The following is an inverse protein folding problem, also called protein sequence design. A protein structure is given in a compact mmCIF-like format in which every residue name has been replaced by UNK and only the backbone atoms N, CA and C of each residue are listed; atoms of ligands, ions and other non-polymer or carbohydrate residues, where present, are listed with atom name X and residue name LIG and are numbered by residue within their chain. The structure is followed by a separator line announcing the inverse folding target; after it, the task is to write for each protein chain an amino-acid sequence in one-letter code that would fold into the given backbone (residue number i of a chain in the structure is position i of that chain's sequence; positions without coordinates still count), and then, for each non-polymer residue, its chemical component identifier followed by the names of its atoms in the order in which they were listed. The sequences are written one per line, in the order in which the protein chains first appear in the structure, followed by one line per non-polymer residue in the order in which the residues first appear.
data_IF_370971155240
#
_entry.id   IF_370971155240
#
_cell.length_a   1.000
_cell.length_b   1.000
_cell.length_c   1.000
_cell.angle_alpha   90.00
_cell.angle_beta   90.00
_cell.angle_gamma   90.00
#
_symmetry.space_group_name_H-M   'P 1'
#
loop_
_entity.id
_entity.type
_entity.pdbx_description
1 polymer ?
#
# COMPACT_ATOMS: atom_id res chain seq x y z
N UNK A 1 -22.88 -76.52 -9.93
CA UNK A 1 -23.35 -75.93 -8.57
C UNK A 1 -22.28 -74.91 -7.46
N UNK A 2 -22.89 -73.80 -7.79
CA UNK A 2 -22.64 -72.91 -6.46
C UNK A 2 -22.60 -71.32 -7.28
N UNK A 3 -23.83 -70.67 -7.66
CA UNK A 3 -23.93 -69.33 -7.84
C UNK A 3 -24.23 -68.40 -6.45
N UNK A 4 -22.82 -67.46 -6.31
CA UNK A 4 -22.86 -66.90 -5.21
C UNK A 4 -23.33 -65.11 -5.89
N UNK A 5 -24.44 -65.29 -4.77
CA UNK A 5 -25.02 -63.40 -5.23
C UNK A 5 -24.57 -62.83 -3.94
N UNK A 6 -23.76 -61.57 -4.54
CA UNK A 6 -23.08 -60.76 -3.89
C UNK A 6 -24.72 -59.37 -3.75
N UNK A 7 -25.05 -59.25 -2.67
CA UNK A 7 -26.19 -58.36 -2.08
C UNK A 7 -25.58 -56.78 -1.75
N UNK A 8 -25.71 -55.60 -2.59
CA UNK A 8 -24.99 -54.82 -2.64
C UNK A 8 -26.03 -53.87 -1.64
N UNK A 9 -24.98 -53.11 -0.40
CA UNK A 9 -26.15 -52.50 0.57
C UNK A 9 -26.44 -50.90 -0.05
N UNK A 10 -27.79 -50.81 -0.11
CA UNK A 10 -28.63 -49.82 -0.55
C UNK A 10 -28.29 -48.51 0.55
N UNK A 11 -27.52 -47.76 -0.46
CA UNK A 11 -27.30 -46.29 1.12
C UNK A 11 -28.30 -45.95 1.03
N UNK A 12 -29.19 -45.24 1.89
CA UNK A 12 -29.99 -44.36 2.09
C UNK A 12 -29.42 -42.79 0.90
N UNK A 13 -30.76 -42.36 0.12
CA UNK A 13 -30.47 -40.84 -0.20
C UNK A 13 -31.54 -40.05 0.66
N UNK A 14 -29.96 -39.64 0.93
CA UNK A 14 -30.90 -38.56 2.32
C UNK A 14 -30.75 -36.98 1.80
N UNK A 15 -30.28 -37.36 0.30
CA UNK A 15 -30.10 -35.63 -0.14
C UNK A 15 -30.96 -34.47 -0.75
N UNK A 16 -32.54 -34.40 -0.13
CA UNK A 16 -33.30 -33.21 -0.20
C UNK A 16 -34.22 -33.07 0.57
N UNK A 17 -33.35 -32.06 1.52
CA UNK A 17 -33.48 -31.03 2.63
C UNK A 17 -32.82 -29.96 2.54
N UNK A 18 -33.13 -29.13 0.80
CA UNK A 18 -32.27 -28.36 0.67
C UNK A 18 -33.56 -26.72 0.54
N UNK A 19 -33.19 -26.23 1.79
CA UNK A 19 -32.81 -24.15 1.24
C UNK A 19 -34.58 -24.17 0.99
N UNK A 20 -35.64 -23.76 1.57
CA UNK A 20 -36.84 -22.75 1.61
C UNK A 20 -36.09 -21.94 2.56
N UNK A 21 -35.37 -21.52 2.23
CA UNK A 21 -34.64 -19.99 3.51
C UNK A 21 -35.70 -18.94 2.59
N UNK A 22 -36.41 -18.31 3.34
CA UNK A 22 -37.37 -17.16 2.13
C UNK A 22 -36.59 -15.74 1.90
N UNK A 23 -37.05 -15.61 0.75
CA UNK A 23 -36.55 -14.17 0.80
C UNK A 23 -36.43 -13.21 1.68
N UNK A 24 -36.80 -13.04 3.16
CA UNK A 24 -36.64 -12.52 3.98
C UNK A 24 -35.49 -12.69 4.50
N UNK A 25 -35.59 -13.81 4.60
CA UNK A 25 -33.58 -14.03 5.55
C UNK A 25 -32.66 -13.22 5.03
N UNK A 26 -32.67 -13.50 3.51
CA UNK A 26 -31.68 -13.28 2.86
C UNK A 26 -31.17 -11.69 3.19
N UNK A 27 -32.41 -11.09 2.51
CA UNK A 27 -32.27 -9.10 2.70
C UNK A 27 -31.91 -8.87 4.37
N UNK A 28 -32.15 -9.24 5.54
CA UNK A 28 -31.66 -9.01 7.12
C UNK A 28 -30.19 -9.60 7.06
N UNK A 29 -29.91 -10.34 6.32
CA UNK A 29 -28.28 -10.59 6.66
C UNK A 29 -27.59 -10.23 6.19
N UNK A 30 -28.16 -9.31 4.84
CA UNK A 30 -27.24 -8.23 3.91
C UNK A 30 -27.48 -7.01 4.25
N UNK A 31 -28.63 -6.49 5.30
CA UNK A 31 -28.44 -5.51 5.76
C UNK A 31 -27.56 -5.56 7.42
N UNK A 32 -27.94 -6.63 8.03
CA UNK A 32 -26.20 -6.83 9.03
C UNK A 32 -25.18 -6.45 8.59
N UNK A 33 -24.80 -7.29 7.53
CA UNK A 33 -23.33 -6.73 6.74
C UNK A 33 -22.99 -5.17 6.93
N UNK A 34 -23.76 -5.05 5.93
CA UNK A 34 -23.54 -3.57 5.50
C UNK A 34 -23.83 -2.77 6.46
N UNK A 35 -24.88 -3.00 7.28
CA UNK A 35 -23.98 -2.15 8.90
C UNK A 35 -23.49 -2.12 9.57
N UNK A 36 -22.53 -3.87 9.67
CA UNK A 36 -21.27 -4.10 10.76
C UNK A 36 -20.02 -3.54 9.69
N UNK A 37 -19.77 -3.40 8.29
CA UNK A 37 -18.93 -2.71 7.77
C UNK A 37 -19.02 -1.30 7.58
N UNK A 38 -20.24 -0.26 7.80
CA UNK A 38 -20.32 1.16 8.07
C UNK A 38 -19.73 1.05 9.47
N UNK A 39 -19.86 0.35 10.32
CA UNK A 39 -19.64 0.94 11.81
C UNK A 39 -18.14 0.55 11.75
N UNK A 40 -17.66 -0.23 11.02
CA UNK A 40 -16.05 -0.79 10.58
C UNK A 40 -15.32 0.51 10.10
N UNK A 41 -15.75 1.58 9.36
CA UNK A 41 -15.38 2.24 8.02
C UNK A 41 -15.37 3.32 8.89
N UNK A 42 -16.19 3.46 10.09
CA UNK A 42 -16.57 4.61 10.52
C UNK A 42 -15.76 4.46 11.78
N UNK A 43 -15.42 3.33 12.55
CA UNK A 43 -14.12 3.31 13.64
C UNK A 43 -12.92 3.53 13.29
N UNK A 44 -12.70 3.11 11.62
CA UNK A 44 -11.49 2.86 11.42
C UNK A 44 -10.72 4.56 11.07
N UNK A 45 -11.99 5.41 10.01
CA UNK A 45 -11.85 6.75 9.87
C UNK A 45 -11.62 7.55 10.81
N UNK A 46 -12.31 7.33 12.13
CA UNK A 46 -11.88 8.05 13.18
C UNK A 46 -10.69 7.62 14.18
N UNK A 47 -10.20 6.21 14.13
CA UNK A 47 -8.82 6.10 14.55
C UNK A 47 -7.64 6.62 13.68
N UNK A 48 -7.84 6.85 12.49
CA UNK A 48 -6.77 7.42 11.08
C UNK A 48 -7.06 8.95 11.80
N UNK A 49 -8.71 9.43 12.02
CA UNK A 49 -8.33 11.04 12.19
C UNK A 49 -7.78 11.71 13.80
N UNK A 50 -7.92 10.62 14.40
CA UNK A 50 -7.64 10.95 15.64
C UNK A 50 -6.10 10.38 15.82
N UNK A 51 -5.77 9.85 15.06
CA UNK A 51 -4.28 9.36 15.25
C UNK A 51 -3.16 10.27 15.31
N UNK A 52 -2.62 9.46 16.35
CA UNK A 52 -1.25 10.76 17.16
C UNK A 52 -0.35 9.56 17.28
N UNK A 53 0.77 9.69 16.66
CA UNK A 53 2.27 9.04 17.02
C UNK A 53 2.69 8.48 18.19
N UNK A 54 2.52 7.02 18.28
CA UNK A 54 2.35 6.09 19.37
C UNK A 54 1.65 6.69 21.08
N UNK A 55 0.89 7.38 20.67
CA UNK A 55 -0.54 7.69 21.30
C UNK A 55 -0.49 6.90 22.77
N UNK A 56 -0.05 5.74 22.89
CA UNK A 56 -0.50 4.78 23.70
C UNK A 56 0.69 5.00 24.63
N UNK A 57 2.23 4.94 24.38
CA UNK A 57 3.53 4.19 24.68
C UNK A 57 3.93 5.04 26.19
N UNK A 58 3.56 4.45 27.56
CA UNK A 58 3.87 5.06 28.72
C UNK A 58 5.25 5.31 29.05
N UNK A 59 6.13 4.38 28.16
CA UNK A 59 7.54 4.25 28.08
C UNK A 59 8.08 5.85 27.66
N UNK A 60 7.78 6.41 26.43
CA UNK A 60 8.10 7.28 25.84
C UNK A 60 8.39 8.89 27.35
N UNK A 61 9.59 9.17 27.47
CA UNK A 61 9.41 10.45 28.12
C UNK A 61 9.25 11.92 27.49
N UNK A 62 9.11 12.68 27.80
CA UNK A 62 9.01 14.21 27.51
C UNK A 62 9.66 14.36 25.87
N UNK A 63 11.25 13.95 26.87
CA UNK A 63 11.99 14.49 25.56
C UNK A 63 12.32 13.54 24.77
N UNK A 64 11.93 12.54 24.62
CA UNK A 64 11.68 11.76 23.19
C UNK A 64 10.38 11.75 22.41
N UNK A 65 9.43 12.10 23.64
CA UNK A 65 8.20 12.73 22.63
C UNK A 65 8.43 14.38 21.88
N UNK A 66 9.45 14.98 22.00
CA UNK A 66 9.80 16.16 21.32
C UNK A 66 10.67 15.48 20.14
N UNK A 67 11.24 14.66 19.96
CA UNK A 67 12.17 13.95 19.11
C UNK A 67 11.32 13.05 17.74
N UNK A 68 9.78 13.26 17.92
CA UNK A 68 8.96 12.47 17.11
C UNK A 68 8.69 12.96 16.05
N UNK A 69 8.69 12.47 14.87
CA UNK A 69 8.38 12.98 13.61
C UNK A 69 6.96 13.96 13.73
N UNK A 70 6.33 14.98 12.93
CA UNK A 70 4.97 15.06 13.46
C UNK A 70 4.21 14.53 12.49
N UNK A 71 4.16 13.59 11.51
CA UNK A 71 4.09 12.94 10.61
C UNK A 71 4.29 11.14 10.62
N UNK A 72 2.95 10.56 10.11
CA UNK A 72 4.01 9.65 9.46
C UNK A 72 4.13 9.66 8.11
N UNK A 73 5.42 9.18 7.16
CA UNK A 73 5.74 9.14 5.91
C UNK A 73 5.55 7.65 5.89
N UNK A 74 5.01 7.44 4.34
CA UNK A 74 4.64 6.36 3.75
C UNK A 74 5.19 6.44 2.25
N UNK A 75 5.52 5.47 1.96
CA UNK A 75 6.25 5.68 0.43
C UNK A 75 5.21 4.74 -0.51
N UNK A 76 4.76 4.78 -1.88
CA UNK A 76 4.10 4.36 -2.43
C UNK A 76 4.97 3.97 -3.55
N UNK A 77 5.20 2.84 -3.82
CA UNK A 77 6.14 2.31 -4.79
C UNK A 77 5.60 1.34 -5.72
N UNK A 78 6.15 0.91 -6.69
CA UNK A 78 5.79 -0.53 -7.73
C UNK A 78 5.66 0.17 -9.02
N UNK A 79 5.18 -0.61 -10.31
CA UNK A 79 5.75 -0.50 -11.54
C UNK A 79 5.11 0.99 -12.63
N UNK A 80 5.05 1.06 -13.31
CA UNK A 80 4.21 2.00 -14.25
C UNK A 80 3.30 1.65 -14.57
N UNK A 81 2.42 2.82 -14.01
CA UNK A 81 0.68 2.26 -14.21
C UNK A 81 0.07 1.48 -13.55
N UNK A 82 0.68 0.99 -12.09
CA UNK A 82 0.10 0.17 -11.41
C UNK A 82 -0.93 0.32 -10.55
N UNK A 83 -1.29 2.34 -10.57
CA UNK A 83 -2.19 2.64 -9.73
C UNK A 83 -1.81 2.93 -8.66
N UNK A 84 -0.44 3.28 -8.43
CA UNK A 84 -0.01 4.47 -7.65
C UNK A 84 -0.76 6.03 -6.73
N UNK A 85 -0.79 6.36 -7.69
CA UNK A 85 -1.32 7.73 -7.51
C UNK A 85 -2.92 8.07 -7.64
N UNK A 86 -3.55 6.35 -8.36
CA UNK A 86 -5.04 6.27 -7.95
C UNK A 86 -4.91 6.03 -6.73
N UNK A 87 -4.76 5.23 -5.67
CA UNK A 87 -4.39 4.58 -4.80
C UNK A 87 -4.26 5.85 -3.66
N UNK A 88 -3.57 6.62 -3.58
CA UNK A 88 -3.83 7.55 -2.91
C UNK A 88 -4.35 8.68 -2.98
N UNK A 89 -5.86 8.92 -3.65
CA UNK A 89 -6.31 9.75 -4.54
C UNK A 89 -7.35 8.84 -3.61
N UNK A 90 -7.63 7.44 -3.94
CA UNK A 90 -8.31 6.55 -2.56
C UNK A 90 -8.25 6.37 -1.25
N UNK A 91 -7.02 6.72 -0.44
CA UNK A 91 -6.79 6.97 0.33
C UNK A 91 -7.66 8.16 1.10
N UNK A 92 -7.12 8.97 0.38
CA UNK A 92 -7.43 10.25 0.98
C UNK A 92 -9.21 10.55 0.81
N UNK A 93 -9.86 10.22 -0.43
CA UNK A 93 -11.70 10.42 -0.45
C UNK A 93 -12.36 8.84 0.62
N UNK A 94 -11.11 8.19 1.06
CA UNK A 94 -11.94 7.23 1.93
C UNK A 94 -11.97 7.89 3.04
N UNK A 95 -10.74 8.53 3.46
CA UNK A 95 -10.42 9.27 4.81
C UNK A 95 -11.42 10.74 5.18
N UNK A 96 -11.83 11.11 4.49
CA UNK A 96 -12.32 12.57 4.55
C UNK A 96 -13.74 11.96 4.06
N UNK A 97 -14.16 10.91 3.90
CA UNK A 97 -15.84 10.71 2.85
C UNK A 97 -16.08 11.83 1.92
N UNK A 98 -15.23 12.25 1.07
CA UNK A 98 -15.67 12.79 0.19
C UNK A 98 -15.08 12.55 -1.16
N UNK A 99 -15.97 12.90 -2.50
CA UNK A 99 -15.05 12.82 -3.55
C UNK A 99 -14.34 13.80 -4.75
N UNK A 100 -14.29 15.13 -3.83
CA UNK A 100 -13.71 16.20 -4.21
C UNK A 100 -12.24 16.40 -2.97
N UNK A 101 -11.27 16.04 -4.19
CA UNK A 101 -9.62 16.28 -4.10
C UNK A 101 -9.32 17.74 -4.01
N UNK A 102 -8.80 18.00 -2.74
CA UNK A 102 -8.16 19.49 -3.12
C UNK A 102 -7.50 19.75 -4.27
N UNK A 103 -7.16 20.67 -4.39
CA UNK A 103 -6.44 21.32 -5.63
C UNK A 103 -5.05 21.21 -5.40
N UNK A 104 -4.43 21.45 -4.48
CA UNK A 104 -3.04 21.00 -4.31
C UNK A 104 -3.00 19.60 -4.40
N UNK A 105 -3.74 18.66 -3.64
CA UNK A 105 -3.61 17.36 -4.21
C UNK A 105 -3.48 16.75 -5.78
N UNK A 106 -4.89 16.94 -6.15
CA UNK A 106 -5.05 16.88 -7.48
C UNK A 106 -4.07 17.19 -8.73
N UNK A 107 -3.52 18.71 -8.16
CA UNK A 107 -2.69 19.21 -9.32
C UNK A 107 -1.27 18.66 -9.05
N UNK A 108 -0.54 17.69 -7.96
CA UNK A 108 0.58 17.30 -7.56
C UNK A 108 0.43 15.60 -7.60
N UNK A 109 -0.39 15.28 -7.62
CA UNK A 109 -0.57 13.62 -7.90
C UNK A 109 -1.60 13.59 -8.79
N UNK A 110 -0.43 13.34 -10.08
CA UNK A 110 -0.97 13.04 -11.71
C UNK A 110 -1.65 11.87 -11.74
N UNK A 111 -2.95 11.68 -11.85
CA UNK A 111 -3.48 10.24 -12.79
C UNK A 111 -3.33 10.92 -14.28
N UNK A 112 -2.42 10.04 -14.96
CA UNK A 112 -2.64 9.95 -16.55
C UNK A 112 -3.18 8.61 -16.99
N UNK A 113 -3.88 9.14 -18.25
CA UNK A 113 -4.48 8.01 -18.76
C UNK A 113 -2.90 6.91 -19.51
N UNK A 114 -3.73 5.52 -19.27
CA UNK A 114 -2.80 4.39 -19.65
C UNK A 114 -1.75 4.64 -20.99
N UNK A 115 -2.41 5.56 -21.73
CA UNK A 115 -1.81 5.77 -23.32
C UNK A 115 -0.63 6.69 -23.48
N UNK A 116 -0.26 7.87 -22.20
CA UNK A 116 0.95 8.57 -22.32
C UNK A 116 1.69 7.28 -21.23
N UNK A 117 2.66 6.91 -22.11
CA UNK A 117 3.38 6.19 -21.36
C UNK A 117 4.49 6.83 -20.31
N UNK A 118 4.65 8.07 -19.71
CA UNK A 118 5.36 8.85 -18.75
C UNK A 118 4.27 9.30 -17.71
N UNK A 119 4.16 8.33 -16.93
CA UNK A 119 2.92 8.58 -15.74
C UNK A 119 3.95 9.64 -14.57
N UNK A 120 3.84 9.68 -13.39
CA UNK A 120 5.05 9.93 -12.53
C UNK A 120 5.88 10.38 -12.53
N UNK A 121 6.23 11.24 -13.10
CA UNK A 121 7.88 11.26 -13.02
C UNK A 121 8.74 11.99 -12.35
N UNK A 122 8.21 12.89 -11.04
CA UNK A 122 8.65 13.50 -9.80
C UNK A 122 8.22 12.81 -8.34
N UNK A 123 9.25 12.92 -7.45
CA UNK A 123 8.61 12.46 -6.19
C UNK A 123 7.83 13.71 -5.95
N UNK A 124 6.34 13.29 -5.25
CA UNK A 124 5.49 14.07 -4.89
C UNK A 124 4.85 13.63 -3.37
N UNK A 125 5.30 14.56 -2.82
CA UNK A 125 4.78 14.38 -1.36
C UNK A 125 2.51 14.93 -1.44
N UNK A 126 2.31 13.77 -1.02
CA UNK A 126 0.67 13.72 -0.52
C UNK A 126 0.48 14.05 0.87
N UNK A 127 -0.30 15.07 1.39
CA UNK A 127 -0.78 15.68 2.34
C UNK A 127 -2.43 14.28 2.51
N UNK A 128 -2.01 13.06 3.13
CA UNK A 128 -3.32 12.69 3.47
C UNK A 128 -4.34 13.24 4.57
N UNK A 129 -3.40 13.38 5.72
CA UNK A 129 -4.03 14.09 6.92
C UNK A 129 -3.03 15.29 7.10
N UNK A 130 -3.74 16.05 7.55
CA UNK A 130 -2.85 17.47 8.26
C UNK A 130 -2.70 16.99 9.26
N UNK A 131 -1.79 17.41 10.30
CA UNK A 131 -1.17 17.79 11.28
C UNK A 131 -2.23 18.86 12.26
N UNK A 132 -3.03 18.06 13.51
CA UNK A 132 -3.97 19.46 14.07
C UNK A 132 -3.23 19.85 15.23
N UNK A 133 -3.24 21.10 15.46
CA UNK A 133 -2.67 21.58 16.70
C UNK A 133 -3.70 22.54 17.57
N UNK A 134 -3.88 22.45 18.82
CA UNK A 134 -4.63 23.12 19.75
C UNK A 134 -4.81 25.15 19.49
N UNK A 135 -4.88 25.65 19.98
CA UNK A 135 -4.94 27.17 20.48
C UNK A 135 -3.66 27.67 20.93
N UNK A 136 -3.37 26.71 22.52
CA UNK A 136 -1.73 26.95 22.33
C UNK A 136 -0.78 26.19 21.30
N UNK A 137 -1.03 26.05 20.06
CA UNK A 137 0.03 25.69 19.60
C UNK A 137 0.66 24.06 19.94
N UNK A 138 0.05 23.25 20.83
CA UNK A 138 0.39 21.80 21.25
C UNK A 138 -0.32 20.77 19.81
N UNK A 139 0.77 19.60 19.77
CA UNK A 139 -0.36 18.74 18.67
C UNK A 139 -1.10 18.29 19.57
N UNK A 140 -2.47 17.91 18.89
CA UNK A 140 -3.72 17.17 18.76
C UNK A 140 -4.12 16.36 18.34
N UNK A 141 -3.06 15.78 17.03
CA UNK A 141 -2.96 14.37 16.09
C UNK A 141 -1.91 14.90 15.63
N UNK A 142 -1.40 13.57 14.67
CA UNK A 142 -0.26 13.17 13.91
C UNK A 142 -0.75 13.81 12.46
N UNK A 143 0.36 13.90 11.94
CA UNK A 143 -0.30 13.94 10.21
C UNK A 143 0.15 12.23 9.48
N UNK A 144 -0.71 12.46 8.09
CA UNK A 144 0.19 11.30 7.53
C UNK A 144 0.11 11.62 6.22
N UNK A 145 1.45 11.60 5.43
CA UNK A 145 2.05 12.06 3.97
C UNK A 145 2.05 10.58 3.31
N UNK A 146 1.70 10.77 2.11
CA UNK A 146 1.93 9.29 1.31
C UNK A 146 2.97 9.66 -0.03
N UNK A 147 4.05 9.37 0.27
CA UNK A 147 5.39 9.38 -1.10
C UNK A 147 5.09 9.00 -2.08
N UNK A 148 4.24 9.45 -3.12
CA UNK A 148 3.71 9.03 -4.84
C UNK A 148 5.24 8.55 -5.56
N UNK A 149 6.08 8.14 -5.82
CA UNK A 149 7.13 7.72 -6.78
C UNK A 149 7.14 7.57 -7.63
N UNK A 150 8.23 7.71 -8.63
CA UNK A 150 8.30 7.45 -10.04
C UNK A 150 7.48 5.53 -10.37
N UNK A 151 6.73 5.80 -10.99
CA UNK A 151 6.58 4.24 -11.65
C UNK A 151 8.15 3.45 -12.14
N UNK A 152 8.47 2.08 -11.79
CA UNK A 152 9.62 1.81 -11.83
C UNK A 152 9.60 0.76 -13.57
N UNK A 153 10.11 0.69 -14.34
CA UNK A 153 10.54 0.58 -15.60
C UNK A 153 11.42 0.08 -15.96
N UNK A 154 12.64 0.01 -15.54
CA UNK A 154 13.66 -0.96 -16.08
C UNK A 154 14.04 -2.06 -15.02
N UNK A 155 13.63 -1.90 -13.83
CA UNK A 155 13.96 -2.48 -12.89
C UNK A 155 15.27 -3.14 -12.93
N UNK A 156 15.77 -1.98 -12.60
CA UNK A 156 17.53 -2.55 -12.49
C UNK A 156 18.17 -1.68 -11.32
N UNK A 157 19.17 -2.31 -11.41
CA UNK A 157 19.92 -1.71 -10.26
C UNK A 157 20.20 -0.39 -9.58
N UNK A 158 19.73 0.23 -10.69
CA UNK A 158 20.11 1.79 -10.56
C UNK A 158 18.79 2.79 -9.98
N UNK A 159 17.24 1.76 -10.20
CA UNK A 159 16.05 2.25 -9.33
C UNK A 159 16.06 1.33 -8.05
N UNK A 160 16.85 0.63 -7.92
CA UNK A 160 16.88 -0.04 -6.66
C UNK A 160 17.82 0.82 -5.97
N UNK A 161 19.04 1.47 -6.48
CA UNK A 161 19.84 2.35 -5.87
C UNK A 161 18.92 3.71 -5.20
N UNK A 162 18.34 4.08 -5.99
CA UNK A 162 16.91 5.67 -6.17
C UNK A 162 16.21 5.03 -5.00
N UNK A 163 15.32 4.05 -4.70
CA UNK A 163 14.47 3.79 -3.32
C UNK A 163 15.55 3.53 -2.58
N UNK A 164 16.86 2.80 -2.36
CA UNK A 164 17.37 3.08 -1.34
C UNK A 164 17.99 4.49 -0.46
N UNK A 165 18.14 5.36 -1.42
CA UNK A 165 18.61 7.13 -1.23
C UNK A 165 16.86 7.51 -0.60
N UNK A 166 15.65 7.24 -1.18
CA UNK A 166 14.35 7.74 -0.95
C UNK A 166 14.34 7.03 0.73
N UNK A 167 14.53 5.75 0.96
CA UNK A 167 14.47 5.34 1.87
C UNK A 167 15.31 5.67 3.19
N UNK A 168 16.42 6.25 2.86
CA UNK A 168 17.17 6.94 3.59
C UNK A 168 17.11 8.40 4.13
N UNK A 169 15.92 8.57 3.58
CA UNK A 169 14.80 10.01 3.88
C UNK A 169 16.15 11.11 3.77
N UNK A 170 16.61 10.81 2.45
CA UNK A 170 17.71 12.10 1.92
C UNK A 170 17.17 12.87 1.02
N UNK A 171 15.79 12.76 0.32
CA UNK A 171 15.75 13.48 -0.90
C UNK A 171 14.20 14.49 -0.68
N UNK A 172 14.73 15.37 -0.94
CA UNK A 172 13.77 16.66 -1.20
C UNK A 172 12.63 16.57 -2.12
N UNK A 173 11.08 17.05 -1.25
CA UNK A 173 10.02 17.26 -1.81
C UNK A 173 10.02 17.67 -3.52
N UNK A 174 9.12 17.52 -4.23
CA UNK A 174 8.84 17.98 -5.61
C UNK A 174 10.28 17.91 -6.57
N UNK A 175 10.94 16.92 -6.51
CA UNK A 175 12.54 16.97 -7.10
C UNK A 175 12.50 15.51 -7.95
N UNK A 176 12.82 15.84 -9.36
CA UNK A 176 13.07 14.70 -10.16
C UNK A 176 14.03 13.43 -9.76
N UNK A 177 13.59 12.14 -9.06
CA UNK A 177 14.60 11.37 -8.76
C UNK A 177 15.23 10.34 -10.17
N UNK A 178 16.10 11.30 -10.68
CA UNK A 178 16.43 10.06 -11.30
C UNK A 178 18.09 10.45 -11.75
N UNK A 179 18.81 9.51 -11.38
CA UNK A 179 20.62 9.20 -11.49
C UNK A 179 21.00 9.53 -13.26
N UNK A 180 22.15 10.73 -12.94
CA UNK A 180 22.60 11.07 -14.33
C UNK A 180 23.02 9.71 -14.71
N UNK A 181 22.57 9.47 -16.01
CA UNK A 181 22.91 8.53 -17.11
C UNK A 181 24.90 9.08 -17.51
N UNK A 182 24.96 9.99 -17.86
CA UNK A 182 26.36 10.32 -18.32
C UNK A 182 27.49 10.69 -16.80
N UNK A 183 28.42 10.45 -16.75
CA UNK A 183 29.31 10.76 -16.23
C UNK A 183 30.45 12.19 -16.99
N UNK A 184 30.76 13.37 -16.23
CA UNK A 184 31.17 13.77 -17.26
C UNK A 184 33.10 13.63 -17.29
N UNK A 185 33.13 13.36 -18.66
CA UNK A 185 34.65 12.88 -18.87
C UNK A 185 35.33 13.61 -18.54
N UNK A 186 35.23 15.16 -18.46
CA UNK A 186 35.89 16.36 -18.08
C UNK A 186 36.53 16.08 -16.30
N UNK A 187 35.42 15.46 -16.26
CA UNK A 187 35.42 15.49 -14.39
C UNK A 187 36.27 13.94 -13.67
N UNK A 188 37.34 13.48 -14.36
CA UNK A 188 38.08 12.87 -13.90
C UNK A 188 37.77 12.33 -12.60
N UNK A 189 37.42 12.91 -11.75
CA UNK A 189 37.46 12.70 -10.60
C UNK A 189 35.83 12.26 -10.06
N UNK A 190 35.21 12.20 -10.88
CA UNK A 190 33.52 11.81 -10.52
C UNK A 190 33.52 9.99 -11.10
N UNK A 191 34.85 9.81 -11.19
CA UNK A 191 34.96 8.28 -12.00
C UNK A 191 35.23 7.72 -10.71
N UNK A 192 35.82 8.30 -9.75
CA UNK A 192 36.47 7.56 -8.26
C UNK A 192 35.13 7.26 -7.35
N UNK A 193 33.71 7.98 -7.67
CA UNK A 193 33.08 8.06 -6.57
C UNK A 193 31.69 6.91 -6.71
N UNK A 194 31.51 6.92 -5.80
CA UNK A 194 30.24 5.87 -5.82
C UNK A 194 29.27 6.18 -6.79
N UNK A 195 28.46 5.33 -7.13
CA UNK A 195 27.27 5.13 -7.79
C UNK A 195 26.02 6.12 -7.05
N UNK A 196 26.38 5.71 -5.56
CA UNK A 196 25.27 6.33 -5.21
C UNK A 196 25.51 8.20 -4.42
N UNK A 197 27.02 8.15 -4.96
CA UNK A 197 27.30 9.72 -5.02
C UNK A 197 27.05 10.80 -6.60
N UNK A 198 26.34 9.98 -7.05
CA UNK A 198 26.07 10.51 -8.96
C UNK A 198 25.07 11.23 -8.56
N UNK A 199 23.55 11.25 -7.47
CA UNK A 199 22.61 12.02 -7.09
C UNK A 199 23.37 13.37 -7.25
N UNK A 200 22.27 14.40 -7.88
CA UNK A 200 22.69 16.07 -8.17
C UNK A 200 22.65 16.58 -6.25
N UNK A 201 23.78 16.79 -5.40
CA UNK A 201 23.33 17.29 -4.36
C UNK A 201 22.47 18.37 -4.08
N UNK A 202 21.75 19.16 -4.98
CA UNK A 202 20.51 19.94 -5.14
C UNK A 202 19.43 18.90 -4.59
N UNK A 203 19.16 17.87 -4.98
CA UNK A 203 18.05 16.61 -4.43
C UNK A 203 18.27 16.18 -2.71
N UNK A 204 19.21 16.49 -2.59
CA UNK A 204 19.65 15.92 -1.38
C UNK A 204 19.66 16.65 -0.15
N UNK A 205 18.47 15.98 0.71
CA UNK A 205 18.48 16.68 2.37
C UNK A 205 19.82 16.37 3.54
N UNK A 206 20.45 17.47 3.31
CA UNK A 206 22.05 17.67 4.69
C UNK A 206 21.52 16.74 6.12
N UNK A 207 20.23 17.08 6.14
CA UNK A 207 20.03 16.07 7.53
C UNK A 207 18.82 15.10 7.12
N UNK A 208 19.47 13.93 7.68
CA UNK A 208 18.79 12.59 7.97
C UNK A 208 18.20 12.61 9.11
N UNK A 209 16.95 12.65 9.65
CA UNK A 209 16.52 12.05 10.69
C UNK A 209 15.14 11.30 10.68
N UNK A 210 14.31 11.19 12.19
CA UNK A 210 13.05 10.46 11.72
C UNK A 210 12.38 10.69 10.86
N UNK A 211 12.20 12.44 10.97
CA UNK A 211 11.07 13.43 10.51
C UNK A 211 11.39 13.64 9.00
N UNK A 212 12.80 12.62 8.11
CA UNK A 212 12.61 13.09 6.86
C UNK A 212 12.52 11.23 6.31
N UNK A 213 12.50 10.48 7.39
CA UNK A 213 12.43 8.70 6.80
C UNK A 213 11.25 8.51 6.53
N UNK A 214 11.09 7.69 5.64
CA UNK A 214 9.43 6.94 5.38
C UNK A 214 9.77 6.11 6.78
N UNK A 215 8.19 5.98 7.36
CA UNK A 215 8.16 5.00 8.63
C UNK A 215 7.84 3.56 7.91
N UNK A 216 7.22 3.44 6.95
CA UNK A 216 6.14 2.75 6.14
C UNK A 216 6.59 2.19 4.51
N UNK A 217 6.33 1.10 4.17
CA UNK A 217 6.17 1.07 2.40
C UNK A 217 4.81 0.40 2.24
N UNK A 218 4.56 0.74 0.96
CA UNK A 218 3.50 0.06 0.20
C UNK A 218 4.09 -0.15 -1.10
N UNK A 219 3.60 -1.25 -1.64
CA UNK A 219 4.02 -1.53 -3.12
C UNK A 219 2.72 -2.24 -3.81
N UNK A 220 2.85 -1.41 -4.89
CA UNK A 220 1.72 -1.21 -5.69
C UNK A 220 1.69 -2.53 -7.20
N UNK A 221 0.57 -3.07 -7.14
CA UNK A 221 0.92 -4.16 -8.38
C UNK A 221 -0.43 -3.62 -9.66
N UNK A 222 -0.38 -4.05 -10.43
CA UNK A 222 -1.75 -4.22 -11.16
C UNK A 222 -2.35 -5.67 -11.24
N UNK A 223 -3.33 -5.41 -10.48
CA UNK A 223 -4.20 -6.87 -9.93
C UNK A 223 -4.70 -7.64 -11.07
N UNK A 224 -5.00 -6.79 -12.31
CA UNK A 224 -5.48 -6.96 -13.83
C UNK A 224 -4.54 -8.11 -14.88
N UNK A 225 -3.04 -8.32 -14.39
CA UNK A 225 -2.05 -8.67 -15.11
C UNK A 225 -2.53 -10.37 -14.71
N UNK A 226 -1.63 -11.33 -15.55
CA UNK A 226 -2.05 -12.74 -15.27
C UNK A 226 -1.08 -13.06 -13.88
N UNK A 227 0.22 -12.26 -14.64
CA UNK A 227 1.34 -12.85 -13.45
C UNK A 227 1.42 -11.63 -12.68
N UNK A 228 2.12 -11.69 -11.36
CA UNK A 228 2.29 -10.76 -10.57
C UNK A 228 2.95 -10.53 -9.13
N UNK A 229 4.36 -10.23 -9.54
CA UNK A 229 5.16 -9.44 -10.46
C UNK A 229 4.73 -10.46 -11.67
N UNK A 230 5.31 -9.67 -12.86
CA UNK A 230 4.81 -9.92 -14.02
C UNK A 230 6.58 -10.55 -14.44
N UNK A 231 6.98 -11.68 -14.63
CA UNK A 231 7.52 -12.50 -14.88
C UNK A 231 8.80 -12.68 -13.81
N UNK A 232 10.23 -13.34 -14.06
CA UNK A 232 10.94 -13.67 -13.31
C UNK A 232 11.88 -12.71 -12.53
N UNK A 233 12.17 -11.71 -13.78
CA UNK A 233 13.18 -10.42 -13.91
C UNK A 233 12.80 -9.41 -12.51
N UNK A 234 11.29 -9.02 -12.92
CA UNK A 234 10.27 -8.19 -11.76
C UNK A 234 10.34 -9.04 -10.61
N UNK A 235 9.80 -10.29 -10.57
CA UNK A 235 10.01 -10.72 -9.52
C UNK A 235 11.29 -10.79 -8.42
N UNK A 236 12.67 -10.94 -9.23
CA UNK A 236 13.83 -10.83 -8.39
C UNK A 236 14.19 -9.09 -8.01
N UNK A 237 13.77 -8.38 -8.87
CA UNK A 237 14.00 -7.04 -8.62
C UNK A 237 13.01 -6.85 -7.26
N UNK A 238 11.96 -6.98 -7.00
CA UNK A 238 10.73 -6.85 -6.14
C UNK A 238 11.26 -7.80 -4.53
N UNK A 239 12.01 -9.10 -5.02
CA UNK A 239 12.18 -10.30 -3.79
C UNK A 239 13.55 -8.90 -3.09
N UNK A 240 14.43 -8.43 -4.33
CA UNK A 240 15.63 -7.77 -3.69
C UNK A 240 15.57 -6.52 -2.88
N UNK A 241 14.18 -5.48 -3.39
CA UNK A 241 14.01 -4.64 -2.67
C UNK A 241 13.39 -4.48 -1.62
N UNK A 242 12.42 -5.73 -1.81
CA UNK A 242 11.74 -6.20 0.13
C UNK A 242 12.92 -6.76 1.16
N UNK A 243 14.09 -7.14 0.29
CA UNK A 243 14.80 -8.09 0.97
C UNK A 243 15.97 -6.65 1.86
N UNK A 244 16.08 -5.44 0.85
CA UNK A 244 16.59 -4.33 1.31
C UNK A 244 15.92 -3.45 2.17
N UNK A 245 14.34 -3.53 2.17
CA UNK A 245 14.06 -2.96 3.24
C UNK A 245 13.54 -3.51 4.78
N UNK A 246 13.77 -4.89 4.61
CA UNK A 246 13.93 -5.65 5.86
C UNK A 246 14.94 -5.22 6.60
N UNK A 247 16.11 -5.28 5.84
CA UNK A 247 17.41 -5.32 6.91
C UNK A 247 17.12 -3.46 7.01
N UNK A 248 16.95 -2.70 6.82
CA UNK A 248 16.67 -1.19 7.36
C UNK A 248 15.19 -1.21 8.13
N UNK A 249 14.79 -2.21 8.46
CA UNK A 249 13.89 -2.25 9.83
C UNK A 249 12.50 -2.37 8.94
N UNK A 250 12.28 -2.26 8.02
CA UNK A 250 10.77 -2.04 7.30
C UNK A 250 10.40 -3.82 7.09
N UNK A 251 9.68 -3.81 8.65
CA UNK A 251 9.60 -5.78 8.60
C UNK A 251 7.90 -6.00 7.75
N UNK A 252 7.53 -5.07 7.49
CA UNK A 252 6.25 -5.11 7.31
C UNK A 252 5.55 -4.44 6.05
N UNK A 253 6.33 -4.52 4.79
CA UNK A 253 5.92 -3.82 4.23
C UNK A 253 4.40 -4.31 3.44
N UNK A 254 3.78 -3.36 2.68
CA UNK A 254 2.20 -3.85 2.28
C UNK A 254 2.48 -3.96 0.68
N UNK A 255 1.30 -5.13 0.61
CA UNK A 255 1.38 -5.05 -1.12
C UNK A 255 0.41 -5.21 -1.32
N UNK A 256 -0.47 -4.03 -2.33
CA UNK A 256 -1.90 -3.84 -2.71
C UNK A 256 -1.67 -4.17 -4.43
N UNK A 257 -2.62 -5.12 -4.54
CA UNK A 257 -3.04 -5.17 -5.84
C UNK A 257 -4.66 -4.43 -6.01
N UNK A 258 -4.26 -3.31 -6.96
CA UNK A 258 -5.47 -2.56 -7.73
C UNK A 258 -6.09 -3.15 -9.23
N UNK A 259 -6.71 -2.11 -9.41
CA UNK A 259 -7.23 -2.77 -10.89
C UNK A 259 -8.39 -4.06 -10.56
N UNK A 260 -9.25 -4.48 -9.77
CA UNK A 260 -9.97 -5.46 -9.75
C UNK A 260 -10.94 -5.24 -11.06
N UNK A 261 -11.42 -4.09 -10.79
CA UNK A 261 -12.66 -4.12 -11.80
C UNK A 261 -12.70 -4.43 -13.56
N UNK A 262 -11.07 -4.40 -13.83
CA UNK A 262 -10.67 -5.56 -15.25
C UNK A 262 -10.61 -6.88 -14.91
N UNK A 263 -10.01 -7.06 -13.39
CA UNK A 263 -10.41 -9.16 -13.29
C UNK A 263 -11.72 -9.09 -13.39
N UNK A 264 -12.82 -8.19 -12.56
CA UNK A 264 -13.99 -8.88 -12.60
C UNK A 264 -14.68 -8.81 -14.19
N UNK A 265 -14.54 -7.67 -15.06
CA UNK A 265 -14.67 -7.68 -16.33
C UNK A 265 -14.39 -9.44 -17.81
N UNK A 266 -12.89 -9.76 -17.33
CA UNK A 266 -12.37 -11.00 -17.67
C UNK A 266 -13.45 -12.65 -17.32
N UNK A 267 -14.45 -12.34 -16.53
CA UNK A 267 -15.34 -13.66 -15.92
C UNK A 267 -16.47 -13.36 -17.08
N UNK A 268 -17.04 -14.92 -17.25
CA UNK A 268 -17.90 -15.22 -17.89
C UNK A 268 -19.37 -14.64 -17.84
N UNK A 269 -19.57 -13.63 -19.24
CA UNK A 269 -20.78 -13.42 -18.72
C UNK A 269 -22.40 -13.83 -18.10
N UNK A 270 -22.37 -15.41 -19.05
CA UNK A 270 -23.62 -16.44 -18.85
C UNK A 270 -23.50 -16.56 -17.36
N UNK A 271 -23.01 -16.73 -16.37
CA UNK A 271 -22.91 -17.31 -15.19
C UNK A 271 -23.45 -16.53 -14.11
N UNK A 272 -24.25 -17.31 -13.10
CA UNK A 272 -24.64 -16.44 -12.00
C UNK A 272 -24.01 -15.57 -11.31
N UNK A 273 -24.92 -14.06 -10.74
CA UNK A 273 -24.01 -12.99 -10.21
C UNK A 273 -22.81 -13.99 -8.83
N UNK A 274 -23.75 -14.97 -8.05
CA UNK A 274 -23.28 -15.56 -7.26
C UNK A 274 -22.11 -16.26 -7.76
N UNK A 275 -22.27 -17.36 -8.40
CA UNK A 275 -21.05 -18.37 -9.11
C UNK A 275 -20.02 -17.14 -9.73
N UNK A 276 -19.95 -16.05 -10.12
CA UNK A 276 -19.58 -15.16 -10.59
C UNK A 276 -18.55 -14.54 -9.33
N UNK A 277 -18.82 -13.93 -8.44
CA UNK A 277 -18.57 -13.47 -7.17
C UNK A 277 -17.67 -14.95 -6.32
N UNK A 278 -18.40 -16.68 -6.43
CA UNK A 278 -16.89 -17.41 -6.29
C UNK A 278 -15.92 -17.68 -6.92
N UNK A 279 -15.97 -17.30 -8.48
CA UNK A 279 -14.82 -17.43 -9.59
C UNK A 279 -14.04 -16.93 -8.84
N UNK A 280 -14.69 -14.85 -8.68
CA UNK A 280 -13.98 -13.86 -8.48
C UNK A 280 -12.74 -14.04 -7.28
N UNK A 281 -13.26 -14.47 -6.34
CA UNK A 281 -12.74 -15.28 -4.74
C UNK A 281 -11.55 -15.95 -5.49
N UNK A 282 -11.60 -17.22 -6.11
CA UNK A 282 -10.59 -17.99 -6.16
C UNK A 282 -9.63 -17.40 -7.54
N UNK A 283 -9.97 -16.72 -7.89
CA UNK A 283 -9.30 -15.76 -9.16
C UNK A 283 -7.86 -15.06 -8.11
N UNK A 284 -8.89 -14.19 -7.43
CA UNK A 284 -8.26 -13.34 -6.35
C UNK A 284 -7.59 -14.06 -5.37
N UNK A 285 -8.02 -14.86 -4.68
CA UNK A 285 -6.89 -15.88 -3.99
C UNK A 285 -5.59 -16.44 -4.37
N UNK A 286 -6.18 -17.09 -5.39
CA UNK A 286 -4.59 -17.57 -6.49
C UNK A 286 -4.14 -16.76 -7.16
N UNK A 287 -4.20 -15.39 -6.88
CA UNK A 287 -3.16 -14.81 -6.99
C UNK A 287 -2.64 -13.67 -6.10
N UNK A 288 -3.34 -13.72 -4.87
CA UNK A 288 -3.18 -13.41 -3.35
C UNK A 288 -1.45 -15.05 -3.12
N UNK A 289 -2.12 -16.45 -3.14
CA UNK A 289 -0.66 -17.08 -3.20
C UNK A 289 0.43 -17.04 -3.86
N UNK A 290 -0.03 -16.57 -5.19
CA UNK A 290 1.30 -16.65 -6.00
C UNK A 290 2.39 -15.15 -5.81
N UNK A 291 1.88 -13.94 -4.67
CA UNK A 291 2.40 -13.10 -4.63
C UNK A 291 3.34 -13.42 -3.43
N UNK A 292 2.53 -14.18 -2.72
CA UNK A 292 2.96 -14.59 -1.39
C UNK A 292 4.15 -15.42 -1.32
N UNK A 293 3.87 -16.19 -2.66
CA UNK A 293 5.37 -17.02 -2.87
C UNK A 293 6.43 -16.44 -3.45
N UNK A 294 5.82 -16.05 -4.33
CA UNK A 294 7.26 -14.81 -5.50
C UNK A 294 8.25 -14.01 -4.53
N UNK A 295 7.19 -13.31 -3.65
CA UNK A 295 7.69 -12.32 -2.98
C UNK A 295 8.54 -12.35 -1.92
N UNK A 296 8.38 -13.52 -1.19
CA UNK A 296 8.60 -14.11 0.24
C UNK A 296 7.63 -13.44 1.10
N UNK A 297 6.79 -12.90 0.83
CA UNK A 297 5.93 -12.18 1.69
C UNK A 297 4.44 -12.72 2.72
N UNK A 298 3.81 -12.35 3.99
CA UNK A 298 2.88 -12.77 4.41
C UNK A 298 1.74 -12.06 3.44
N UNK A 299 0.80 -13.37 3.99
CA UNK A 299 -0.73 -13.63 2.98
C UNK A 299 -1.35 -12.06 3.65
N UNK A 300 -1.33 -12.14 4.82
CA UNK A 300 -1.65 -10.66 5.71
C UNK A 300 -1.26 -9.05 5.62
N UNK A 301 -0.60 -9.33 4.62
CA UNK A 301 0.18 -8.12 3.83
C UNK A 301 -0.30 -7.71 2.90
N UNK A 302 -1.29 -8.46 2.23
CA UNK A 302 -1.70 -8.69 0.30
C UNK A 302 -2.73 -8.18 0.85
N UNK A 303 -3.15 -7.03 -0.26
CA UNK A 303 -4.53 -6.70 -0.21
C UNK A 303 -4.71 -6.28 -1.19
N UNK A 304 -6.53 -6.55 -2.07
CA UNK A 304 -7.44 -5.74 -3.09
C UNK A 304 -7.72 -4.53 -2.68
N UNK A 305 -7.71 -3.83 -3.64
CA UNK A 305 -7.90 -2.11 -3.38
C UNK A 305 -8.40 -1.94 -4.95
N UNK A 306 -10.32 -2.14 -4.73
CA UNK A 306 -10.37 -0.95 -5.94
C UNK A 306 -10.31 0.49 -6.02
N UNK A 307 -10.26 1.10 -7.45
CA UNK A 307 -9.25 2.98 -6.64
C UNK A 307 -10.98 3.12 -7.64
N UNK A 308 -11.05 4.36 -6.78
CA UNK A 308 -12.37 5.35 -7.15
C UNK A 308 -12.22 5.97 -8.54
N UNK A 309 -12.97 5.59 -9.20
CA UNK A 309 -12.88 6.27 -10.58
C UNK A 309 -13.56 7.40 -10.58
N UNK A 310 -13.36 8.30 -11.70
CA UNK A 310 -13.15 9.94 -11.62
C UNK A 310 -14.70 10.14 -11.49
N UNK A 311 -15.34 9.15 -12.30
CA UNK A 311 -17.00 9.63 -13.19
C UNK A 311 -17.77 9.08 -12.08
N UNK A 312 -17.79 8.70 -11.05
CA UNK A 312 -18.73 8.01 -9.97
C UNK A 312 -18.74 8.26 -8.57
N UNK A 313 -20.32 9.08 -8.31
CA UNK A 313 -20.13 9.75 -6.87
C UNK A 313 -20.63 8.68 -5.94
N UNK A 314 -20.60 7.14 -6.21
CA UNK A 314 -20.90 6.99 -5.20
C UNK A 314 -20.12 6.16 -4.40
N UNK A 315 -19.86 6.50 -2.74
CA UNK A 315 -19.53 6.01 -1.94
C UNK A 315 -19.76 4.66 -1.88
N UNK A 316 -18.38 4.05 -2.37
CA UNK A 316 -18.41 2.40 -1.66
C UNK A 316 -17.97 2.07 -0.41
N UNK A 317 -18.93 1.62 0.31
CA UNK A 317 -18.06 1.33 1.60
C UNK A 317 -17.61 -0.11 1.77
N UNK A 318 -17.26 -0.60 0.61
CA UNK A 318 -16.00 -1.66 0.55
C UNK A 318 -14.92 -1.43 0.25
N UNK A 319 -15.00 -0.22 -0.96
CA UNK A 319 -13.72 0.50 -0.79
C UNK A 319 -13.23 1.54 0.04
N UNK A 320 -13.80 1.94 0.76
CA UNK A 320 -13.60 2.80 1.50
C UNK A 320 -12.97 1.65 3.30
N UNK A 321 -13.81 1.11 3.31
CA UNK A 321 -12.78 -0.80 4.29
C UNK A 321 -11.88 -1.16 3.90
N UNK A 322 -11.61 -0.99 2.85
CA UNK A 322 -10.01 -1.61 2.58
C UNK A 322 -9.38 -0.34 2.61
N UNK A 323 -9.36 0.29 1.54
CA UNK A 323 -8.53 1.41 2.06
C UNK A 323 -8.18 1.68 3.11
N UNK A 324 -9.36 1.92 3.57
CA UNK A 324 -9.08 2.60 5.66
C UNK A 324 -8.04 1.31 6.68
N UNK A 325 -8.50 0.54 6.07
CA UNK A 325 -7.76 -0.86 6.48
C UNK A 325 -6.14 -0.82 6.43
N UNK A 326 -5.79 -0.81 5.02
CA UNK A 326 -4.48 -0.87 4.66
C UNK A 326 -3.67 0.58 5.05
N UNK A 327 -4.49 1.70 5.22
CA UNK A 327 -3.68 3.14 5.59
C UNK A 327 -3.50 3.04 6.95
N UNK A 328 -4.86 2.63 8.09
CA UNK A 328 -4.41 1.99 9.18
C UNK A 328 -2.93 1.17 9.65
N UNK A 329 -3.14 0.11 8.77
CA UNK A 329 -1.84 -0.82 8.82
C UNK A 329 -0.45 -0.33 8.99
N UNK A 330 -0.65 0.46 7.72
CA UNK A 330 0.47 1.04 7.71
C UNK A 330 1.43 2.35 8.22
N UNK A 331 0.09 2.99 9.20
CA UNK A 331 0.16 3.58 10.37
C UNK A 331 1.06 3.13 11.58
N UNK A 332 -0.17 1.99 11.96
CA UNK A 332 0.86 0.92 12.79
C UNK A 332 1.78 0.42 12.60
N UNK A 333 2.49 0.44 11.36
CA UNK A 333 4.19 -0.01 11.06
C UNK A 333 4.88 1.17 10.72
N UNK A 334 4.58 2.19 10.81
CA UNK A 334 5.19 3.46 11.03
C UNK A 334 5.42 3.81 12.41
N UNK A 335 4.71 3.51 13.34
CA UNK A 335 4.97 3.48 14.83
C UNK A 335 5.80 2.26 15.34
N UNK A 336 5.88 1.40 14.50
CA UNK A 336 6.50 -0.05 15.25
C UNK A 336 7.93 0.20 14.93
N UNK A 337 7.98 0.47 13.59
CA UNK A 337 10.01 1.45 12.87
C UNK A 337 10.39 2.37 13.63
N UNK A 338 9.28 3.85 14.11
CA UNK A 338 9.91 4.75 14.69
C UNK A 338 10.33 4.49 16.21
N UNK A 339 9.36 2.77 16.95
CA UNK A 339 9.61 2.76 18.10
C UNK A 339 11.06 1.90 17.98
N UNK A 340 11.46 0.95 16.86
CA UNK A 340 12.94 0.50 16.70
C UNK A 340 13.30 1.28 16.55
N UNK A 341 13.54 2.62 15.54
CA UNK A 341 14.61 3.27 15.54
C UNK A 341 14.97 4.46 16.49
N UNK A 342 14.08 4.74 17.22
CA UNK A 342 14.64 4.95 18.71
C UNK A 342 15.09 4.20 19.76
N UNK A 343 15.03 3.01 19.81
CA UNK A 343 15.43 2.00 20.72
C UNK A 343 17.30 2.09 20.22
N UNK A 344 16.79 1.79 18.49
CA UNK A 344 18.34 0.92 18.02
C UNK A 344 19.30 2.51 17.81
N UNK A 345 19.05 3.77 18.18
CA UNK A 345 20.09 5.01 18.57
C UNK A 345 21.26 4.13 19.30
N UNK A 346 22.35 4.38 18.15
CA UNK A 346 23.23 4.33 18.98
C UNK A 346 23.98 5.77 19.92
N UNK A 347 23.91 4.95 21.81
CA UNK A 347 24.07 6.21 22.53
C UNK A 347 25.38 6.98 21.66
N UNK A 348 25.03 8.12 21.71
CA UNK A 348 26.44 9.02 20.92
C UNK A 348 26.83 8.97 22.31
N UNK A 349 28.28 8.01 22.34
CA UNK A 349 29.25 7.93 23.06
C UNK A 349 30.31 9.39 22.46
N UNK A 350 30.10 10.25 23.42
CA UNK A 350 30.90 11.15 23.59
C UNK A 350 32.50 10.79 24.11
N UNK A 351 33.55 10.60 23.02
CA UNK A 351 34.64 10.55 22.81
C UNK A 351 35.84 11.63 23.17
#
# INVERSE_FOLDING_TARGET
MSESSSTHPTVPSSYEAENQDGPETKKTVRQNRISATMLSVHQLRRELVDFFLLAGDPKLTNSQRSMLPPFVDVIVFGPSGSGKSSLIRTFYRALHNTSVLPRDLSERVVVQDTLRNEGTTQYVKAVIKQREQDTDGRPTSSGIILHDTRGQIWMDRKEQQQLDVIIQGRIKDDVTVEQRDRRYARLLWEFWRSEADLFPPEILNKRSGLATRPHALIFVFDGSMDEIPNGEEETDFYREVISMARRKGYYYPQIVLTRIDKVEQQLPQDVSQAEAEVILRQRLDSKIEAVVLNLGVSRSSVHFIENYHADGMCQDLSIDFHALRVLHECVQHGDTFIRSAMKNRPRCVIQ
#
